data_IF_885825115622
#
_entry.id   IF_885825115622
#
_cell.length_a   1.000
_cell.length_b   1.000
_cell.length_c   1.000
_cell.angle_alpha   90.00
_cell.angle_beta   90.00
_cell.angle_gamma   90.00
#
_symmetry.space_group_name_H-M   'P 1'
#
loop_
_entity.id
_entity.type
_entity.pdbx_description
1 polymer ?
#
# COMPACT_ATOMS: atom_id res chain seq x y z
N UNK A 1 27.96 30.05 18.03
CA UNK A 1 26.51 30.07 17.36
C UNK A 1 26.22 28.58 17.00
N UNK A 2 25.02 28.32 17.94
CA UNK A 2 24.45 27.24 17.95
C UNK A 2 23.95 27.13 16.26
N UNK A 3 24.55 26.21 15.61
CA UNK A 3 23.52 25.83 13.57
C UNK A 3 22.24 24.69 14.51
N UNK A 4 20.73 25.71 14.68
CA UNK A 4 20.14 25.31 14.48
C UNK A 4 19.74 23.89 13.28
N UNK A 5 19.92 22.87 13.38
CA UNK A 5 19.83 21.85 12.42
C UNK A 5 18.31 21.88 12.66
N UNK A 6 17.67 22.66 11.11
CA UNK A 6 16.34 22.24 10.65
C UNK A 6 15.67 20.48 10.50
N UNK A 7 15.11 20.38 11.40
CA UNK A 7 14.61 19.02 11.01
C UNK A 7 14.43 18.80 9.17
N UNK A 8 15.62 18.04 9.15
CA UNK A 8 15.71 17.79 7.41
C UNK A 8 13.90 17.30 7.38
N UNK A 9 13.68 18.03 6.61
CA UNK A 9 12.45 18.14 6.04
C UNK A 9 12.46 16.72 5.38
N UNK A 10 11.75 15.72 5.09
CA UNK A 10 11.70 14.83 4.29
C UNK A 10 11.21 15.09 3.15
N UNK A 11 12.21 15.25 1.84
CA UNK A 11 12.59 15.31 1.06
C UNK A 11 10.74 15.03 0.04
N UNK A 12 10.32 16.30 -0.86
CA UNK A 12 8.99 15.93 -0.91
C UNK A 12 9.29 14.34 -1.70
N UNK A 13 10.06 14.33 -2.87
CA UNK A 13 10.41 13.22 -3.69
C UNK A 13 9.95 11.69 -3.31
N UNK A 14 9.95 11.17 -1.74
CA UNK A 14 10.45 10.55 -1.60
C UNK A 14 8.40 10.25 -1.07
N UNK A 15 7.49 10.95 -1.32
CA UNK A 15 6.29 10.58 -1.49
C UNK A 15 5.66 10.50 -2.34
N UNK A 16 6.18 10.85 -3.79
CA UNK A 16 6.32 10.50 -5.37
C UNK A 16 6.82 9.06 -5.12
N UNK A 17 7.28 8.15 -4.75
CA UNK A 17 7.36 7.05 -4.74
C UNK A 17 6.55 6.29 -4.18
N UNK A 18 6.37 6.53 -3.19
CA UNK A 18 5.33 5.26 -2.41
C UNK A 18 4.47 4.66 -3.01
N UNK A 19 3.08 5.41 -4.05
CA UNK A 19 2.69 4.95 -4.88
C UNK A 19 2.91 3.60 -5.82
N UNK A 20 4.40 4.01 -6.19
CA UNK A 20 4.98 2.83 -7.15
C UNK A 20 6.01 1.43 -6.09
N UNK A 21 5.73 1.41 -4.74
CA UNK A 21 6.22 0.33 -4.22
C UNK A 21 5.64 -0.57 -3.92
N UNK A 22 5.91 -2.02 -3.78
CA UNK A 22 5.24 -2.92 -3.13
C UNK A 22 4.99 -2.75 -1.95
N UNK A 23 3.47 -3.76 -1.76
CA UNK A 23 3.05 -3.49 -0.48
C UNK A 23 3.68 -3.59 0.85
N UNK A 24 5.10 -4.75 0.82
CA UNK A 24 5.90 -4.71 1.69
C UNK A 24 6.83 -3.60 2.27
N UNK A 25 7.22 -2.80 0.63
CA UNK A 25 7.85 -1.67 1.02
C UNK A 25 7.21 -0.55 1.48
N UNK A 26 6.10 -0.38 1.10
CA UNK A 26 5.32 0.39 1.67
C UNK A 26 5.04 0.59 2.89
N UNK A 27 4.58 -0.90 3.27
CA UNK A 27 4.57 -0.84 4.89
C UNK A 27 5.62 -0.86 5.42
N UNK A 28 7.23 -1.33 4.85
CA UNK A 28 8.51 -1.09 5.54
C UNK A 28 8.74 1.22 5.92
N UNK A 29 8.41 1.42 4.70
CA UNK A 29 8.10 2.83 4.82
C UNK A 29 7.62 3.53 6.29
N UNK A 30 6.07 2.76 6.19
CA UNK A 30 5.71 3.71 7.85
C UNK A 30 5.67 3.20 9.13
N UNK A 31 7.14 2.07 9.05
CA UNK A 31 7.96 1.67 9.94
C UNK A 31 9.09 3.09 10.25
N UNK A 32 9.67 3.76 9.28
CA UNK A 32 11.06 4.86 9.41
C UNK A 32 10.45 5.56 9.88
N UNK A 33 9.54 6.43 10.03
CA UNK A 33 9.27 7.69 10.79
C UNK A 33 7.71 8.00 11.34
N UNK A 34 7.65 8.87 12.05
CA UNK A 34 6.26 9.40 11.86
C UNK A 34 5.17 9.86 10.64
N UNK A 35 5.81 10.89 9.66
CA UNK A 35 5.40 11.63 8.57
C UNK A 35 5.33 10.31 7.35
N UNK A 36 6.32 9.41 7.03
CA UNK A 36 6.07 8.48 6.33
C UNK A 36 4.86 7.62 6.76
N UNK A 37 5.01 7.01 8.10
CA UNK A 37 3.49 6.40 8.75
C UNK A 37 2.46 6.89 8.57
N UNK A 38 2.46 8.15 8.54
CA UNK A 38 0.71 9.22 8.67
C UNK A 38 0.33 9.28 7.13
N UNK A 39 1.66 9.65 5.95
CA UNK A 39 1.43 9.40 4.50
C UNK A 39 0.69 8.26 4.24
N UNK A 40 1.39 6.80 4.63
CA UNK A 40 1.08 5.39 4.30
C UNK A 40 -0.73 4.95 4.65
N UNK A 41 -1.26 5.91 6.08
CA UNK A 41 -2.05 5.53 6.81
C UNK A 41 -3.54 6.71 5.91
N UNK A 42 -3.07 8.17 6.06
CA UNK A 42 -4.01 8.69 5.63
C UNK A 42 -4.47 8.99 3.83
N UNK A 43 -2.78 9.06 3.73
CA UNK A 43 -3.13 8.46 1.96
C UNK A 43 -2.23 7.51 2.05
N UNK A 44 -3.32 6.15 1.85
CA UNK A 44 -2.44 4.97 1.21
C UNK A 44 -2.42 5.36 -0.18
N UNK A 45 -1.45 6.15 -0.87
CA UNK A 45 -1.23 6.52 -1.76
C UNK A 45 -1.52 6.36 -2.75
N UNK A 46 -2.95 6.67 -3.32
CA UNK A 46 -3.68 6.06 -4.21
C UNK A 46 -2.84 5.34 -4.92
N UNK A 47 -3.31 3.91 -4.74
CA UNK A 47 -2.80 3.21 -4.88
C UNK A 47 -3.04 2.31 -6.22
N UNK A 48 -2.58 3.02 -7.04
CA UNK A 48 -2.17 2.84 -8.61
C UNK A 48 -2.26 1.23 -8.66
N UNK A 49 -1.13 0.45 -7.98
CA UNK A 49 -0.66 -0.90 -8.32
C UNK A 49 -0.64 -1.37 -6.76
N UNK A 50 -1.21 -2.14 -6.65
CA UNK A 50 -1.48 -3.22 -5.46
C UNK A 50 -0.65 -4.58 -5.88
N UNK A 51 0.98 -4.26 -5.64
CA UNK A 51 1.16 -5.61 -5.77
C UNK A 51 1.69 -6.39 -4.28
N UNK A 52 1.16 -7.65 -3.87
CA UNK A 52 1.66 -8.67 -3.05
C UNK A 52 2.74 -9.80 -3.66
N UNK A 53 3.45 -10.16 -3.08
CA UNK A 53 4.82 -11.34 -3.25
C UNK A 53 5.17 -11.40 -1.44
N UNK A 54 6.11 -12.47 -2.01
CA UNK A 54 6.97 -12.67 -0.93
C UNK A 54 7.58 -11.39 -0.12
N UNK A 55 7.36 -11.45 1.21
CA UNK A 55 7.17 -12.45 2.29
C UNK A 55 5.89 -12.19 2.62
N UNK A 56 4.98 -11.49 2.03
CA UNK A 56 3.40 -11.07 2.09
C UNK A 56 2.42 -12.13 1.48
N UNK A 57 2.64 -12.32 0.68
CA UNK A 57 1.84 -13.62 0.13
C UNK A 57 1.16 -14.51 0.94
N UNK A 58 2.09 -15.41 1.60
CA UNK A 58 1.50 -16.52 2.56
C UNK A 58 0.55 -16.18 3.58
N UNK A 59 1.45 -14.53 4.17
CA UNK A 59 0.04 -14.31 5.05
C UNK A 59 -1.09 -13.44 4.63
N UNK A 60 -1.24 -12.97 3.26
CA UNK A 60 -2.78 -12.54 2.80
C UNK A 60 -3.63 -13.27 3.15
N UNK A 61 -4.48 -12.95 3.54
CA UNK A 61 -6.36 -13.43 3.29
C UNK A 61 -7.56 -13.42 3.23
N UNK A 62 -8.58 -13.21 2.63
CA UNK A 62 -9.47 -12.80 2.13
C UNK A 62 -9.72 -11.53 3.12
N UNK A 63 -9.87 -11.77 4.42
CA UNK A 63 -10.16 -10.69 5.49
C UNK A 63 -8.97 -9.29 5.34
N UNK A 64 -7.76 -10.09 5.27
CA UNK A 64 -7.13 -8.90 4.79
C UNK A 64 -6.90 -7.73 3.90
N UNK A 65 -7.56 -9.06 2.75
CA UNK A 65 -7.51 -8.26 0.94
C UNK A 65 -8.26 -7.04 1.13
N UNK A 66 -10.13 -7.85 1.83
CA UNK A 66 -11.17 -6.75 2.18
C UNK A 66 -10.42 -5.46 2.86
N UNK A 67 -9.69 -5.68 3.93
CA UNK A 67 -9.06 -4.39 4.74
C UNK A 67 -8.06 -3.45 3.88
N UNK A 68 -7.41 -4.21 2.79
CA UNK A 68 -7.24 -3.46 1.77
C UNK A 68 -8.13 -2.60 0.60
N UNK A 69 -8.51 -3.25 0.67
CA UNK A 69 -9.94 -2.97 -0.14
C UNK A 69 -10.41 -1.71 0.16
N UNK A 70 -10.83 -1.12 1.91
CA UNK A 70 -11.53 -0.75 2.18
C UNK A 70 -10.53 0.56 2.45
N UNK A 71 -8.89 0.71 2.41
CA UNK A 71 -8.07 0.98 2.70
C UNK A 71 -8.18 1.94 1.13
N UNK A 72 -8.20 1.65 0.33
CA UNK A 72 -7.88 1.94 -1.53
C UNK A 72 -8.78 2.88 -1.82
N UNK A 73 -9.69 2.54 -0.96
CA UNK A 73 -11.21 3.53 -1.70
C UNK A 73 -11.30 3.17 -3.36
N UNK A 74 -11.74 2.36 -3.77
CA UNK A 74 -11.86 2.42 -5.27
C UNK A 74 -11.19 3.16 -5.90
N UNK A 75 -9.51 3.09 -5.47
CA UNK A 75 -8.60 3.87 -6.67
C UNK A 75 -7.45 3.09 -7.18
N UNK A 76 -7.60 1.54 -7.23
CA UNK A 76 -6.98 0.70 -7.27
C UNK A 76 -7.19 0.53 -8.50
N UNK A 77 -5.77 0.60 -9.77
CA UNK A 77 -5.96 0.10 -11.18
C UNK A 77 -5.42 -1.25 -11.38
N UNK A 78 -4.51 -1.68 -10.77
CA UNK A 78 -3.73 -2.78 -11.16
C UNK A 78 -3.42 -3.77 -9.93
N UNK A 79 -3.72 -4.50 -9.93
CA UNK A 79 -3.93 -6.32 -8.63
C UNK A 79 -2.88 -6.85 -9.14
N UNK A 80 -1.74 -7.13 -8.45
CA UNK A 80 -0.86 -8.15 -8.75
C UNK A 80 -0.89 -9.03 -7.49
N UNK A 81 -1.33 -10.62 -7.56
CA UNK A 81 -1.59 -11.31 -6.30
C UNK A 81 -0.47 -12.66 -6.70
N UNK A 82 1.24 -12.39 -6.45
CA UNK A 82 2.27 -13.30 -6.54
C UNK A 82 1.98 -14.56 -5.52
N UNK A 83 1.95 -15.80 -5.89
CA UNK A 83 2.45 -16.22 -4.83
C UNK A 83 1.32 -16.48 -3.42
N UNK A 84 0.06 -15.76 -3.92
CA UNK A 84 -1.05 -15.70 -2.42
C UNK A 84 -1.85 -17.22 -2.97
N UNK A 85 -1.60 -17.70 -1.98
CA UNK A 85 -2.33 -19.13 -1.67
C UNK A 85 -3.62 -19.29 -1.15
N UNK A 86 -3.73 -18.05 -0.06
CA UNK A 86 -4.32 -18.22 0.48
C UNK A 86 -5.89 -16.97 0.31
N UNK A 87 -5.72 -17.24 -0.55
CA UNK A 87 -6.87 -16.28 -1.24
C UNK A 87 -7.66 -16.88 -2.25
N UNK A 88 -9.33 -16.63 -1.78
CA UNK A 88 -10.54 -17.15 -2.43
C UNK A 88 -11.02 -16.76 -3.54
N UNK A 89 -11.51 -17.26 -4.81
CA UNK A 89 -12.18 -16.31 -5.68
C UNK A 89 -13.32 -15.73 -5.03
N UNK A 90 -13.95 -16.03 -4.23
CA UNK A 90 -14.95 -15.01 -3.29
C UNK A 90 -13.90 -13.62 -2.80
N UNK A 91 -12.94 -13.87 -1.77
CA UNK A 91 -11.94 -12.79 -1.71
C UNK A 91 -12.06 -11.98 -2.78
N UNK A 92 -11.16 -12.49 -3.94
CA UNK A 92 -10.88 -11.87 -5.09
C UNK A 92 -12.20 -10.86 -5.81
N UNK A 93 -13.18 -11.49 -5.60
CA UNK A 93 -14.73 -11.06 -6.25
C UNK A 93 -14.72 -9.30 -5.37
N UNK A 94 -14.86 -9.75 -4.09
CA UNK A 94 -15.02 -8.54 -3.00
C UNK A 94 -14.09 -7.67 -3.30
N UNK A 95 -13.14 -7.65 -3.26
CA UNK A 95 -11.70 -6.71 -3.81
C UNK A 95 -11.99 -5.93 -5.23
N UNK A 96 -12.53 -6.58 -6.24
CA UNK A 96 -12.67 -6.20 -7.32
C UNK A 96 -14.03 -5.44 -7.00
N UNK A 97 -15.16 -6.24 -6.70
CA UNK A 97 -16.27 -4.89 -6.60
C UNK A 97 -16.23 -3.78 -5.67
N UNK A 98 -15.47 -3.73 -5.00
CA UNK A 98 -14.87 -2.50 -4.10
C UNK A 98 -14.04 -1.30 -4.87
N UNK A 99 -13.50 -1.79 -5.94
CA UNK A 99 -11.92 -1.21 -6.50
C UNK A 99 -12.67 -0.82 -8.51
N UNK A 100 -13.99 -0.34 -8.42
CA UNK A 100 -14.29 -0.39 -10.38
C UNK A 100 -13.30 -0.04 -11.15
N UNK A 101 -12.45 0.25 -10.56
CA UNK A 101 -11.11 1.27 -11.41
C UNK A 101 -9.99 -0.23 -11.71
N UNK A 102 -9.91 -1.35 -11.42
CA UNK A 102 -9.08 -1.92 -12.01
C UNK A 102 -9.37 -2.59 -13.19
N UNK A 103 -8.25 -2.69 -14.16
CA UNK A 103 -7.73 -2.23 -15.55
C UNK A 103 -6.90 -3.51 -15.86
N UNK A 104 -6.40 -3.63 -14.73
CA UNK A 104 -5.01 -4.74 -15.14
C UNK A 104 -5.36 -5.67 -13.75
#
# INVERSE_FOLDING_TARGET
MAEEEEPSSLHEGIFFVLPYLHLFELLSMARVCKSLRDAVREDMVPCLKLVVDEPLSFRLTDDRLAELAAKSQGRVQVLALIGCINITDDGLLGFVSSNPKITE
#
